data_IF_894035070520
#
_entry.id   IF_894035070520
#
_cell.length_a   1.000
_cell.length_b   1.000
_cell.length_c   1.000
_cell.angle_alpha   90.00
_cell.angle_beta   90.00
_cell.angle_gamma   90.00
#
_symmetry.space_group_name_H-M   'P 1'
#
loop_
_entity.id
_entity.type
_entity.pdbx_description
1 polymer ?
#
# COMPACT_ATOMS: atom_id res chain seq x y z
N UNK A 1 -9.74 -49.71 7.73
CA UNK A 1 -9.27 -48.02 7.04
C UNK A 1 -10.07 -47.23 7.30
N UNK A 2 -10.27 -46.22 8.18
CA UNK A 2 -10.85 -45.66 8.39
C UNK A 2 -10.46 -44.50 7.34
N UNK A 3 -11.62 -43.73 6.54
CA UNK A 3 -10.89 -42.55 5.83
C UNK A 3 -11.16 -41.27 7.11
N UNK A 4 -9.72 -40.87 6.81
CA UNK A 4 -9.06 -39.33 7.12
C UNK A 4 -10.60 -37.99 7.07
N UNK A 5 -11.05 -37.78 8.04
CA UNK A 5 -11.88 -36.92 8.46
C UNK A 5 -10.94 -35.48 7.46
N UNK A 6 -11.46 -35.00 6.08
CA UNK A 6 -11.37 -33.65 6.09
C UNK A 6 -10.80 -32.94 7.06
N UNK A 7 -9.67 -32.28 7.27
CA UNK A 7 -9.50 -31.11 8.32
C UNK A 7 -10.28 -30.05 8.09
N UNK A 8 -10.82 -29.38 9.25
CA UNK A 8 -12.19 -28.27 8.79
C UNK A 8 -10.83 -27.18 8.17
N UNK A 9 -11.45 -26.52 7.45
CA UNK A 9 -10.18 -24.99 7.00
C UNK A 9 -10.25 -24.44 8.26
N UNK A 10 -8.88 -24.21 8.38
CA UNK A 10 -8.44 -23.38 9.35
C UNK A 10 -9.07 -21.89 9.04
N UNK A 11 -9.84 -21.17 10.28
CA UNK A 11 -10.04 -19.85 9.83
C UNK A 11 -8.72 -18.81 9.04
N UNK A 12 -9.19 -18.72 8.03
CA UNK A 12 -8.08 -18.30 7.04
C UNK A 12 -7.78 -16.97 7.88
N UNK A 13 -6.82 -16.74 8.97
CA UNK A 13 -5.61 -15.88 9.89
C UNK A 13 -5.11 -14.59 8.97
N UNK A 14 -6.15 -14.59 8.06
CA UNK A 14 -6.15 -13.12 6.85
C UNK A 14 -6.37 -11.56 7.97
N UNK A 15 -5.41 -11.33 7.56
CA UNK A 15 -4.88 -9.71 8.35
C UNK A 15 -6.10 -8.91 8.07
N UNK A 16 -6.93 -8.92 7.41
CA UNK A 16 -8.16 -8.17 6.90
C UNK A 16 -9.13 -8.66 8.11
N UNK A 17 -9.88 -9.64 8.26
CA UNK A 17 -10.61 -10.11 9.48
C UNK A 17 -9.91 -10.09 11.06
N UNK A 18 -8.62 -9.50 11.00
CA UNK A 18 -8.14 -9.32 12.49
C UNK A 18 -8.51 -7.69 12.17
N UNK A 19 -8.94 -6.91 11.42
CA UNK A 19 -8.84 -5.39 11.42
C UNK A 19 -7.63 -4.75 11.44
N UNK A 20 -6.78 -5.34 10.95
CA UNK A 20 -4.96 -5.43 10.20
C UNK A 20 -4.77 -4.71 9.03
N UNK A 21 -3.92 -3.33 8.83
CA UNK A 21 -4.15 -2.52 7.79
C UNK A 21 -3.14 -3.54 6.96
N UNK A 22 -3.29 -2.98 5.79
CA UNK A 22 -2.24 -3.84 4.99
C UNK A 22 -0.80 -3.42 5.24
N UNK A 23 -0.59 -2.71 5.87
CA UNK A 23 0.98 -1.78 5.39
C UNK A 23 2.22 -1.72 4.36
N UNK A 24 3.26 -1.42 4.83
CA UNK A 24 4.23 -1.07 3.27
C UNK A 24 4.81 -2.15 3.28
N UNK A 25 5.16 -2.86 1.86
CA UNK A 25 4.62 -2.18 0.62
C UNK A 25 2.76 -2.24 0.25
N UNK A 26 2.42 -3.44 0.82
CA UNK A 26 1.06 -3.86 0.55
C UNK A 26 -0.23 -2.62 0.33
N UNK A 27 -0.06 -1.71 1.00
CA UNK A 27 -1.17 -0.23 0.85
C UNK A 27 -0.85 0.57 -0.32
N UNK A 28 0.10 0.49 -0.85
CA UNK A 28 0.67 1.15 -2.04
C UNK A 28 -0.22 0.06 -3.27
N UNK A 29 0.16 -1.17 -3.37
CA UNK A 29 -0.71 -1.80 -4.25
C UNK A 29 -2.01 -2.22 -4.29
N UNK A 30 -2.73 -1.79 -3.38
CA UNK A 30 -4.04 -1.58 -3.16
C UNK A 30 -4.93 -0.78 -4.76
N UNK A 31 -5.57 -1.57 -5.40
CA UNK A 31 -6.00 -0.97 -6.80
C UNK A 31 -7.06 0.20 -6.66
N UNK A 32 -7.24 0.61 -5.40
CA UNK A 32 -8.34 1.89 -5.12
C UNK A 32 -7.00 3.44 -5.17
N UNK A 33 -8.07 4.53 -5.40
CA UNK A 33 -7.74 6.00 -5.91
C UNK A 33 -6.92 6.39 -4.66
N UNK A 34 -6.20 6.69 -4.65
CA UNK A 34 -4.72 7.72 -3.93
C UNK A 34 -4.55 9.18 -4.30
N UNK A 35 -4.59 10.08 -4.02
CA UNK A 35 -4.57 11.39 -3.93
C UNK A 35 -3.37 11.85 -2.83
N UNK A 36 -2.11 12.44 -3.56
CA UNK A 36 -0.79 13.44 -3.61
C UNK A 36 -0.94 14.74 -2.86
N UNK A 37 -0.88 14.88 -1.94
CA UNK A 37 -0.97 16.65 -1.36
C UNK A 37 0.70 16.86 -1.40
N UNK A 38 1.09 17.50 -1.84
CA UNK A 38 2.51 18.04 -2.07
C UNK A 38 2.55 19.31 -0.84
N UNK A 39 3.08 18.80 -0.07
CA UNK A 39 3.42 20.52 0.91
C UNK A 39 4.41 20.59 1.51
N UNK A 40 5.14 21.87 1.58
CA UNK A 40 5.95 22.10 2.33
C UNK A 40 6.76 21.37 3.18
N UNK A 41 7.77 20.18 3.44
CA UNK A 41 8.58 19.44 4.22
C UNK A 41 7.60 18.29 4.35
N UNK A 42 6.54 18.00 3.89
CA UNK A 42 5.71 16.55 3.22
C UNK A 42 5.29 16.38 2.14
N UNK A 43 5.10 15.30 1.78
CA UNK A 43 3.78 14.68 1.22
C UNK A 43 3.06 13.95 1.79
N UNK A 44 2.17 14.08 1.59
CA UNK A 44 0.95 13.42 2.47
C UNK A 44 0.10 12.07 1.56
N UNK A 45 -0.10 11.16 1.45
CA UNK A 45 -0.74 10.65 0.91
C UNK A 45 -2.39 10.00 1.19
N UNK A 46 -3.07 10.41 0.60
CA UNK A 46 -5.01 9.49 1.12
C UNK A 46 -5.23 8.76 0.64
N UNK A 47 -4.91 7.61 0.75
CA UNK A 47 -5.27 6.31 0.78
C UNK A 47 -6.97 5.90 0.71
N UNK A 48 -7.93 5.88 -0.70
CA UNK A 48 -9.03 4.73 -0.27
C UNK A 48 -9.26 3.98 0.29
N UNK A 49 -8.43 3.26 -0.29
CA UNK A 49 -8.38 2.00 0.76
C UNK A 49 -8.10 1.94 2.41
N UNK A 50 -9.31 1.12 2.46
CA UNK A 50 -8.86 1.34 4.30
C UNK A 50 -9.07 2.65 4.83
N UNK A 51 -9.41 3.33 4.17
CA UNK A 51 -9.44 4.91 4.93
C UNK A 51 -8.20 5.42 5.66
N UNK A 52 -6.75 4.97 4.69
CA UNK A 52 -5.49 5.48 5.60
C UNK A 52 -4.81 6.44 4.76
N UNK A 53 -3.82 6.85 5.95
CA UNK A 53 -3.37 8.15 5.12
C UNK A 53 -1.44 7.72 5.83
N UNK A 54 -0.23 8.15 4.82
CA UNK A 54 0.55 7.91 4.74
C UNK A 54 1.18 8.97 4.26
N UNK A 55 2.47 9.55 5.52
CA UNK A 55 3.28 10.55 5.34
C UNK A 55 4.64 10.12 4.55
N UNK A 56 5.14 11.24 4.34
CA UNK A 56 6.51 10.80 3.96
C UNK A 56 7.69 12.47 4.11
N UNK A 57 8.27 12.60 5.01
CA UNK A 57 8.99 13.88 5.23
C UNK A 57 9.80 14.52 4.75
N UNK A 58 10.10 15.04 3.66
CA UNK A 58 10.67 15.87 3.22
C UNK A 58 11.61 16.92 3.50
N UNK A 59 11.94 17.36 4.74
CA UNK A 59 12.15 18.25 5.49
C UNK A 59 13.98 18.73 5.85
N UNK A 60 14.42 17.29 4.98
CA UNK A 60 15.56 17.02 5.57
C UNK A 60 16.07 16.44 7.01
N UNK A 61 14.67 15.61 7.93
CA UNK A 61 15.28 15.37 8.67
C UNK A 61 15.97 13.84 8.32
N UNK A 62 16.54 12.95 9.13
CA UNK A 62 17.42 11.83 9.30
C UNK A 62 16.04 10.76 9.38
N UNK A 63 16.17 9.56 8.84
CA UNK A 63 15.57 8.11 9.32
C UNK A 63 16.11 8.49 11.05
N UNK A 64 14.73 8.06 11.79
CA UNK A 64 15.28 7.34 13.44
C UNK A 64 16.29 6.19 13.22
N UNK A 65 16.94 6.17 14.21
CA UNK A 65 18.20 5.13 14.65
C UNK A 65 17.04 4.13 15.22
N UNK A 66 16.26 4.25 16.03
CA UNK A 66 14.95 3.44 16.73
C UNK A 66 14.09 3.78 16.41
N UNK A 67 13.07 3.11 15.42
CA UNK A 67 11.77 3.70 14.92
C UNK A 67 11.01 3.39 16.16
N UNK A 68 9.96 3.79 16.39
CA UNK A 68 8.32 2.87 16.63
C UNK A 68 7.59 2.21 15.76
N UNK A 69 8.05 0.99 16.16
CA UNK A 69 7.20 -0.11 15.09
C UNK A 69 5.50 0.29 14.73
N UNK A 70 5.14 0.79 13.24
CA UNK A 70 4.36 1.43 12.74
C UNK A 70 4.26 0.21 11.50
N UNK A 71 2.44 0.55 11.20
CA UNK A 71 2.39 -0.41 9.99
C UNK A 71 2.42 0.10 8.56
N UNK A 72 2.63 1.62 8.46
CA UNK A 72 3.44 2.22 7.43
C UNK A 72 4.61 2.69 7.68
N UNK A 73 5.47 2.38 8.70
CA UNK A 73 6.77 2.71 8.77
C UNK A 73 6.83 4.43 9.27
N UNK A 74 8.56 4.74 9.01
CA UNK A 74 8.64 6.10 9.07
C UNK A 74 9.13 6.27 7.90
N UNK A 75 8.49 7.33 6.98
CA UNK A 75 9.15 7.64 5.70
C UNK A 75 9.94 9.04 5.33
N UNK A 76 11.10 8.56 5.20
CA UNK A 76 12.36 10.32 4.89
C UNK A 76 12.01 10.38 3.62
N UNK A 77 12.10 11.35 2.93
CA UNK A 77 12.39 11.54 1.17
C UNK A 77 13.17 13.02 1.10
N UNK A 78 13.81 12.32 -0.47
CA UNK A 78 14.65 13.73 -0.56
C UNK A 78 14.33 13.70 -2.49
N UNK A 79 14.81 14.86 -3.10
CA UNK A 79 14.33 15.09 -4.56
C UNK A 79 15.95 14.56 -5.24
N UNK A 80 15.63 13.71 -6.12
CA UNK A 80 17.02 13.82 -7.18
C UNK A 80 16.35 13.81 -8.74
N UNK A 81 16.83 15.38 -9.02
CA UNK A 81 16.13 15.70 -10.13
C UNK A 81 14.64 15.83 -9.88
N UNK A 82 13.99 14.91 -10.54
CA UNK A 82 12.32 15.03 -10.95
C UNK A 82 12.32 13.78 -10.10
N UNK A 83 12.69 12.84 -9.64
CA UNK A 83 12.31 11.45 -8.58
C UNK A 83 12.73 11.91 -7.54
N UNK A 84 11.09 11.73 -6.38
CA UNK A 84 11.02 11.51 -5.28
C UNK A 84 11.36 10.82 -4.56
N UNK A 85 12.55 10.17 -3.63
CA UNK A 85 13.26 9.29 -3.25
C UNK A 85 12.85 9.39 -1.95
N UNK A 86 11.94 7.77 -1.52
CA UNK A 86 11.64 8.22 -0.20
C UNK A 86 12.40 6.58 0.32
N UNK A 87 12.81 6.25 1.77
CA UNK A 87 13.47 5.47 2.71
C UNK A 87 12.41 5.25 3.21
N UNK A 88 12.22 4.07 3.78
CA UNK A 88 11.39 4.05 5.23
C UNK A 88 11.87 2.55 5.86
N UNK A 89 12.04 3.15 7.13
CA UNK A 89 12.00 1.58 8.16
C UNK A 89 11.31 1.77 9.29
N UNK A 90 11.21 0.41 10.25
CA UNK A 90 10.36 0.60 11.77
C UNK A 90 8.98 -0.12 11.36
N UNK A 91 9.03 -1.14 10.59
CA UNK A 91 7.37 -1.46 10.37
C UNK A 91 7.01 -2.62 11.69
N UNK A 92 6.10 -2.45 11.42
CA UNK A 92 5.35 -3.29 12.50
C UNK A 92 5.50 -5.03 12.15
N UNK A 93 5.62 -5.84 13.06
CA UNK A 93 5.41 -7.26 12.86
C UNK A 93 4.61 -8.02 12.42
N UNK A 94 3.48 -7.49 11.81
CA UNK A 94 2.29 -8.16 11.54
C UNK A 94 2.37 -7.53 10.01
N UNK A 95 2.61 -6.80 9.86
CA UNK A 95 3.32 -5.95 8.27
C UNK A 95 3.93 -7.54 7.62
N UNK A 96 3.77 -7.85 6.06
CA UNK A 96 4.17 -8.86 5.43
C UNK A 96 5.08 -8.19 4.25
N UNK A 97 6.07 -8.48 4.03
CA UNK A 97 7.40 -8.22 2.69
C UNK A 97 6.09 -8.74 1.59
N UNK A 98 5.84 -9.46 1.55
CA UNK A 98 4.71 -10.29 0.17
C UNK A 98 4.42 -11.74 1.07
N UNK A 99 2.98 -11.60 0.10
CA UNK A 99 2.17 -12.86 0.83
C UNK A 99 2.51 -14.11 1.46
N UNK A 100 2.74 -14.38 2.67
CA UNK A 100 3.74 -15.28 3.45
C UNK A 100 4.47 -14.90 3.78
N UNK A 101 5.49 -13.83 3.35
CA UNK A 101 7.05 -13.52 3.64
C UNK A 101 6.75 -12.58 4.96
N UNK A 102 7.33 -13.24 5.79
CA UNK A 102 7.70 -12.21 7.21
C UNK A 102 8.72 -11.49 6.89
N UNK A 103 8.85 -10.25 7.91
CA UNK A 103 10.22 -9.50 7.64
C UNK A 103 10.98 -9.51 9.45
N UNK A 104 12.28 -9.22 9.13
CA UNK A 104 12.75 -8.79 10.50
C UNK A 104 13.15 -7.59 10.62
N UNK A 105 13.41 -6.72 11.70
CA UNK A 105 13.78 -5.09 12.35
C UNK A 105 14.34 -5.01 11.12
N UNK A 106 15.21 -5.15 10.55
CA UNK A 106 16.39 -4.73 9.59
C UNK A 106 15.79 -4.93 8.13
N UNK A 107 14.64 -4.58 7.86
CA UNK A 107 13.26 -4.21 6.79
C UNK A 107 13.46 -3.12 6.72
N UNK A 108 13.68 -2.53 5.69
CA UNK A 108 13.74 -1.21 4.43
C UNK A 108 13.03 -1.27 3.31
N UNK A 109 12.72 -0.04 3.22
CA UNK A 109 11.87 -0.18 1.75
C UNK A 109 12.36 1.61 1.17
N UNK A 110 12.72 1.18 -0.01
CA UNK A 110 13.16 2.14 -0.70
C UNK A 110 12.18 2.24 -2.30
N UNK A 111 11.41 3.90 -2.31
CA UNK A 111 10.30 4.07 -3.16
C UNK A 111 11.39 5.31 -4.10
N UNK A 112 10.77 4.74 -5.37
CA UNK A 112 11.55 6.14 -6.42
C UNK A 112 10.13 6.45 -6.96
N UNK A 113 9.63 7.60 -6.97
CA UNK A 113 8.37 7.81 -7.43
C UNK A 113 9.19 9.28 -8.44
N UNK A 114 8.29 8.86 -9.63
CA UNK A 114 8.63 9.68 -10.76
C UNK A 114 7.62 10.01 -12.09
N UNK A 115 7.50 10.91 -12.16
CA UNK A 115 6.08 11.03 -13.63
C UNK A 115 6.64 11.21 -14.90
N UNK A 116 6.56 9.80 -15.40
CA UNK A 116 7.11 9.62 -17.29
C UNK A 116 6.60 10.59 -17.74
N UNK A 117 5.58 10.87 -17.50
CA UNK A 117 4.61 12.51 -18.19
C UNK A 117 3.24 12.86 -17.10
N UNK A 118 2.77 13.79 -17.65
CA UNK A 118 1.67 14.75 -16.81
C UNK A 118 0.71 13.93 -16.08
N UNK A 119 0.63 12.54 -16.59
CA UNK A 119 -0.22 12.08 -15.93
C UNK A 119 -0.40 10.21 -15.47
N UNK A 120 1.22 10.13 -15.88
CA UNK A 120 1.73 8.56 -15.57
C UNK A 120 2.94 9.29 -14.36
N UNK A 121 3.04 8.06 -13.22
CA UNK A 121 3.93 8.03 -12.47
C UNK A 121 3.84 6.41 -12.55
N UNK A 122 5.43 6.54 -12.24
CA UNK A 122 5.54 5.03 -11.97
C UNK A 122 6.78 5.11 -10.54
N UNK A 123 6.26 4.21 -9.64
CA UNK A 123 7.12 3.71 -8.64
C UNK A 123 7.91 2.42 -8.36
N UNK A 124 9.30 2.70 -8.47
CA UNK A 124 9.86 1.56 -8.45
C UNK A 124 10.24 1.39 -6.80
N UNK A 125 9.88 0.38 -6.18
CA UNK A 125 9.97 0.10 -5.08
C UNK A 125 11.19 -1.30 -4.54
N UNK A 126 12.27 -0.94 -4.14
CA UNK A 126 13.06 -1.70 -3.66
C UNK A 126 13.28 -2.02 -2.32
N UNK A 127 12.90 -3.45 -2.29
CA UNK A 127 13.12 -4.03 -0.34
C UNK A 127 14.31 -4.87 -0.03
N UNK A 128 14.82 -4.28 0.85
CA UNK A 128 16.53 -4.86 1.87
C UNK A 128 15.85 -5.50 2.59
N UNK A 129 16.13 -6.48 2.91
CA UNK A 129 16.19 -7.52 4.35
C UNK A 129 17.00 -8.23 4.68
N UNK A 130 18.41 -7.98 5.26
CA UNK A 130 19.34 -9.01 4.96
C UNK A 130 19.40 -10.32 6.18
N UNK A 131 18.06 -10.47 6.78
CA UNK A 131 18.02 -11.44 7.91
C UNK A 131 16.84 -12.65 7.11
N UNK A 132 16.03 -11.78 6.19
CA UNK A 132 15.05 -13.14 5.65
C UNK A 132 15.42 -12.79 3.78
N UNK A 133 15.81 -12.13 2.90
CA UNK A 133 16.07 -11.88 1.61
C UNK A 133 17.90 -11.99 1.50
N UNK A 134 17.75 -13.30 0.18
CA UNK A 134 18.65 -13.35 -0.05
C UNK A 134 19.63 -11.93 -1.21
N UNK A 135 19.02 -11.35 -1.48
CA UNK A 135 19.09 -10.20 -2.49
C UNK A 135 17.96 -9.06 -2.41
N UNK A 136 18.07 -7.85 -2.43
CA UNK A 136 17.07 -6.68 -2.82
C UNK A 136 16.29 -7.36 -3.49
N UNK A 137 14.40 -6.91 -3.42
CA UNK A 137 13.44 -7.28 -4.18
C UNK A 137 12.90 -6.14 -4.89
N UNK A 138 13.07 -6.05 -5.93
CA UNK A 138 12.47 -5.17 -6.78
C UNK A 138 11.33 -4.54 -7.45
N UNK A 139 10.05 -4.19 -7.50
CA UNK A 139 8.89 -4.26 -7.86
C UNK A 139 8.53 -2.59 -8.49
N UNK A 140 7.59 -2.71 -9.31
CA UNK A 140 7.37 -1.08 -10.63
C UNK A 140 5.52 -1.14 -10.76
N UNK A 141 5.49 -0.09 -9.88
CA UNK A 141 4.17 0.44 -9.65
C UNK A 141 3.60 1.14 -10.74
N UNK A 142 2.57 1.54 -11.90
CA UNK A 142 2.13 2.34 -12.68
C UNK A 142 0.78 2.80 -12.29
N UNK A 143 0.95 4.22 -11.83
CA UNK A 143 -0.78 4.70 -11.59
C UNK A 143 -1.08 5.91 -12.95
N UNK A 144 -1.85 5.87 -13.35
CA UNK A 144 -2.68 6.79 -13.88
C UNK A 144 -3.76 8.12 -13.45
N UNK A 145 -2.81 9.45 -13.17
CA UNK A 145 -3.63 10.27 -12.68
C UNK A 145 -5.30 10.61 -13.36
N UNK A 146 -6.04 10.43 -12.39
CA UNK A 146 -7.34 10.79 -12.92
C UNK A 146 -8.06 11.73 -12.36
N UNK A 147 -7.95 12.79 -13.50
CA UNK A 147 -8.15 14.43 -12.87
C UNK A 147 -9.51 14.53 -12.19
N UNK A 148 -10.80 13.75 -11.99
CA UNK A 148 -12.10 14.18 -11.53
C UNK A 148 -12.15 13.46 -10.88
N UNK A 149 -11.70 12.20 -10.75
CA UNK A 149 -11.47 10.90 -9.33
C UNK A 149 -11.53 11.66 -8.18
N UNK A 150 -12.13 11.78 -7.10
CA UNK A 150 -11.91 11.77 -5.57
C UNK A 150 -11.61 10.72 -5.17
N UNK A 151 -11.37 11.11 -3.93
CA UNK A 151 -11.88 9.97 -2.82
C UNK A 151 -12.42 9.63 -2.07
N UNK A 152 -13.03 8.85 -2.44
CA UNK A 152 -14.06 8.01 -1.32
C UNK A 152 -14.25 7.48 -0.34
N UNK A 153 -15.09 7.36 0.77
CA UNK A 153 -15.24 6.43 1.80
C UNK A 153 -15.09 4.99 1.41
N UNK A 154 -14.44 4.10 2.17
CA UNK A 154 -14.06 3.16 2.10
C UNK A 154 -14.94 2.59 3.27
N UNK A 155 -15.94 2.18 2.83
CA UNK A 155 -16.56 0.85 3.90
C UNK A 155 -16.59 -0.79 3.02
N UNK A 156 -16.06 -1.35 3.73
CA UNK A 156 -15.62 -2.66 2.82
C UNK A 156 -17.18 -3.58 2.76
N UNK A 157 -18.01 -3.39 3.58
CA UNK A 157 -19.26 -4.18 3.95
C UNK A 157 -20.69 -3.19 3.34
N UNK A 158 -20.29 -1.67 3.22
CA UNK A 158 -21.44 -0.78 2.66
C UNK A 158 -21.58 -0.57 0.91
N UNK A 159 -20.02 -0.51 1.05
CA UNK A 159 -19.64 0.38 -0.74
C UNK A 159 -18.33 -0.85 -1.40
N UNK A 160 -19.08 -2.37 -1.21
CA UNK A 160 -18.49 -3.20 -1.88
C UNK A 160 -18.41 -3.11 -3.41
N UNK A 161 -17.46 -2.54 -3.76
CA UNK A 161 -17.11 -2.73 -5.19
C UNK A 161 -16.51 -3.54 -5.85
N UNK A 162 -16.20 -4.86 -5.17
CA UNK A 162 -15.85 -6.12 -5.59
C UNK A 162 -17.12 -7.18 -6.68
N UNK A 163 -16.38 -7.53 -7.52
CA UNK A 163 -17.75 -8.34 -8.28
C UNK A 163 -16.86 -9.84 -8.54
N UNK A 164 -18.08 -10.60 -9.27
CA UNK A 164 -17.30 -11.83 -9.68
C UNK A 164 -18.06 -11.80 -11.25
N UNK A 165 -17.55 -11.73 -12.43
CA UNK A 165 -17.90 -11.79 -13.39
C UNK A 165 -18.35 -13.00 -14.01
N UNK A 166 -19.24 -13.28 -14.62
CA UNK A 166 -20.23 -14.34 -15.22
C UNK A 166 -19.07 -15.73 -15.21
N UNK A 167 -17.64 -15.20 -15.73
CA UNK A 167 -16.86 -16.85 -15.53
C UNK A 167 -16.01 -17.19 -14.26
N UNK A 168 -16.82 -16.28 -13.46
CA UNK A 168 -15.84 -17.03 -12.16
C UNK A 168 -14.65 -16.13 -11.36
N UNK A 169 -14.64 -15.20 -12.31
CA UNK A 169 -13.09 -13.87 -12.02
C UNK A 169 -13.73 -12.94 -11.11
N UNK A 170 -13.28 -12.92 -9.98
CA UNK A 170 -12.66 -11.51 -9.07
C UNK A 170 -12.36 -10.09 -9.84
N UNK A 171 -13.41 -9.43 -9.70
CA UNK A 171 -12.86 -7.78 -10.33
C UNK A 171 -13.40 -6.83 -9.23
N UNK A 172 -12.59 -5.93 -9.33
CA UNK A 172 -13.06 -4.29 -8.58
C UNK A 172 -13.78 -3.29 -9.36
N UNK A 173 -15.45 -2.45 -9.61
CA UNK A 173 -15.21 -1.22 -10.19
C UNK A 173 -14.58 -0.11 -9.46
N UNK A 174 -13.82 0.14 -10.21
CA UNK A 174 -13.49 1.51 -9.62
C UNK A 174 -13.61 2.84 -9.81
N UNK A 175 -14.68 3.04 -10.33
CA UNK A 175 -15.50 3.64 -10.60
C UNK A 175 -16.62 4.74 -9.47
N UNK A 176 -16.23 5.84 -8.85
CA UNK A 176 -16.31 6.72 -7.89
C UNK A 176 -18.21 6.65 -8.03
N UNK A 177 -18.88 5.80 -7.15
CA UNK A 177 -20.65 6.23 -6.87
C UNK A 177 -20.84 7.71 -7.60
N UNK A 178 -21.73 7.68 -8.60
CA UNK A 178 -22.16 9.00 -9.18
C UNK A 178 -23.15 9.12 -8.16
N UNK A 179 -22.73 10.99 -7.44
CA UNK A 179 -23.68 11.44 -6.77
C UNK A 179 -24.99 11.51 -7.48
N UNK A 180 -26.21 10.90 -6.47
CA UNK A 180 -27.23 10.91 -6.94
C UNK A 180 -27.89 11.99 -7.16
N UNK A 181 -28.33 12.55 -8.54
CA UNK A 181 -29.23 13.97 -8.93
C UNK A 181 -29.83 13.68 -7.80
N UNK A 182 -30.10 14.78 -7.21
CA UNK A 182 -31.44 15.10 -6.88
C UNK A 182 -32.34 15.71 -7.91
N UNK A 183 -33.45 15.10 -8.24
CA UNK A 183 -34.22 15.70 -8.87
C UNK A 183 -35.23 16.37 -8.25
#
# INVERSE_FOLDING_TARGET
>A
MRAAAARAPQPEDNSTANCLPPGMPGIMNQPYPMEFLLTPGKVTIVIEAYTQVRHIYTDGRPLPADPDPKFFGTSVARWEGDTLVAETVGFNDHVQLARGVPHSDKMKIVERFRLTDPDTMIIETTITDPVVLTAPYTTSSTLRRHRNWTVSEYICEENNRNYVDPAGKAGINLTVPATPKKD
#
